data_IF_607670924124
#
_entry.id   IF_607670924124
#
_cell.length_a   1.000
_cell.length_b   1.000
_cell.length_c   1.000
_cell.angle_alpha   90.00
_cell.angle_beta   90.00
_cell.angle_gamma   90.00
#
_symmetry.space_group_name_H-M   'P 1'
#
loop_
_entity.id
_entity.type
_entity.pdbx_description
1 polymer ?
#
# COMPACT_ATOMS: atom_id res chain seq x y z
N UNK A 1 -34.12 8.13 11.30
CA UNK A 1 -32.57 7.82 11.24
C UNK A 1 -31.82 7.38 11.54
N UNK A 2 -30.63 6.42 11.19
CA UNK A 2 -29.74 5.73 11.92
C UNK A 2 -29.20 6.84 12.59
N UNK A 3 -29.07 6.62 13.97
CA UNK A 3 -27.90 7.24 14.77
C UNK A 3 -26.58 7.76 13.65
N UNK A 4 -25.74 8.42 13.65
CA UNK A 4 -24.50 7.74 13.24
C UNK A 4 -23.64 7.18 14.05
N UNK A 5 -23.52 6.33 12.89
CA UNK A 5 -22.04 4.84 14.12
C UNK A 5 -21.09 5.80 14.03
N UNK A 6 -20.81 5.44 15.85
CA UNK A 6 -19.74 5.80 16.43
C UNK A 6 -18.13 5.48 15.27
N UNK A 7 -17.41 6.30 15.16
CA UNK A 7 -16.47 6.65 14.69
C UNK A 7 -15.81 5.24 14.93
N UNK A 8 -15.28 4.51 14.06
CA UNK A 8 -14.47 3.29 14.28
C UNK A 8 -12.96 3.83 14.98
N UNK A 9 -12.43 2.81 15.63
CA UNK A 9 -11.12 2.84 15.92
C UNK A 9 -10.07 1.74 15.00
N UNK A 10 -8.76 2.35 14.83
CA UNK A 10 -7.89 1.19 14.80
C UNK A 10 -7.92 -0.19 15.20
N UNK A 11 -7.80 0.22 16.45
CA UNK A 11 -7.91 -1.31 16.99
C UNK A 11 -8.56 -2.32 17.07
N UNK A 12 -9.74 -2.25 16.33
CA UNK A 12 -10.82 -2.85 15.83
C UNK A 12 -11.02 -3.62 14.84
N UNK A 13 -9.94 -2.97 14.08
CA UNK A 13 -9.97 -3.08 12.51
C UNK A 13 -9.86 -4.67 12.31
N UNK A 14 -9.04 -5.69 12.98
CA UNK A 14 -8.89 -7.12 12.41
C UNK A 14 -10.10 -7.36 12.52
N UNK A 15 -11.26 -7.22 13.73
CA UNK A 15 -12.10 -7.78 13.97
C UNK A 15 -13.63 -7.51 13.48
N UNK A 16 -13.23 -6.18 12.79
CA UNK A 16 -14.29 -5.78 11.77
C UNK A 16 -14.52 -6.40 10.42
N UNK A 17 -13.04 -6.57 9.85
CA UNK A 17 -12.72 -7.41 8.74
C UNK A 17 -13.08 -8.91 8.86
N UNK A 18 -12.43 -9.24 9.75
CA UNK A 18 -13.21 -10.89 10.02
C UNK A 18 -15.05 -10.80 10.26
N UNK A 19 -15.30 -9.97 11.12
CA UNK A 19 -17.05 -10.17 11.14
C UNK A 19 -17.47 -9.61 9.61
N UNK A 20 -17.05 -9.20 8.75
CA UNK A 20 -17.18 -9.15 7.43
C UNK A 20 -17.17 -10.07 6.56
N UNK A 21 -15.87 -10.47 6.31
CA UNK A 21 -15.62 -11.79 5.69
C UNK A 21 -16.50 -12.99 6.46
N UNK A 22 -16.85 -12.95 7.43
CA UNK A 22 -17.81 -13.99 8.33
C UNK A 22 -19.43 -14.49 7.73
N UNK A 23 -19.90 -12.77 8.06
CA UNK A 23 -21.10 -12.30 7.87
C UNK A 23 -21.56 -11.84 6.56
N UNK A 24 -20.68 -10.99 5.49
CA UNK A 24 -20.81 -10.56 4.33
C UNK A 24 -21.29 -9.13 4.71
N UNK A 25 -21.73 -8.52 3.36
CA UNK A 25 -22.23 -6.96 3.54
C UNK A 25 -23.59 -7.22 2.17
N UNK A 26 -24.90 -7.02 2.61
CA UNK A 26 -25.49 -7.06 1.62
C UNK A 26 -25.41 -6.01 0.67
N UNK A 27 -24.69 -4.83 0.52
CA UNK A 27 -24.60 -3.92 -0.32
C UNK A 27 -23.37 -3.12 -0.08
N UNK A 28 -22.73 -3.15 -1.17
CA UNK A 28 -21.12 -3.05 -1.54
C UNK A 28 -21.23 -1.26 -1.16
N UNK A 29 -20.19 -1.18 -1.01
CA UNK A 29 -19.77 0.55 -1.28
C UNK A 29 -19.29 0.77 -2.92
N UNK A 30 -19.88 1.01 -3.88
CA UNK A 30 -19.42 0.93 -5.22
C UNK A 30 -18.21 2.18 -5.84
N UNK A 31 -18.03 3.28 -4.90
CA UNK A 31 -17.21 3.91 -5.23
C UNK A 31 -15.97 2.99 -4.81
N UNK A 32 -15.64 2.58 -3.20
CA UNK A 32 -14.91 2.01 -3.11
C UNK A 32 -14.43 0.67 -3.73
N UNK A 33 -14.96 0.22 -4.60
CA UNK A 33 -15.40 -0.88 -5.04
C UNK A 33 -14.68 -0.60 -7.02
N UNK A 34 -15.08 0.39 -7.38
CA UNK A 34 -14.54 1.36 -8.15
C UNK A 34 -13.12 1.42 -7.76
N UNK A 35 -13.11 1.93 -7.22
CA UNK A 35 -11.28 2.21 -6.68
C UNK A 35 -10.50 1.35 -6.53
N UNK A 36 -10.81 0.31 -5.99
CA UNK A 36 -10.29 -1.24 -5.99
C UNK A 36 -10.24 -1.54 -7.03
N UNK A 37 -11.01 -1.59 -7.91
CA UNK A 37 -10.91 -2.26 -9.23
C UNK A 37 -9.44 -1.52 -9.91
N UNK A 38 -9.58 -0.16 -10.10
CA UNK A 38 -9.05 0.98 -10.49
C UNK A 38 -7.43 0.69 -10.27
N UNK A 39 -7.26 0.11 -9.02
CA UNK A 39 -6.03 0.08 -8.49
C UNK A 39 -5.48 -1.53 -8.58
N UNK A 40 -6.15 -2.29 -9.07
CA UNK A 40 -5.76 -3.87 -9.76
C UNK A 40 -5.38 -3.60 -11.21
N UNK A 41 -6.65 -2.88 -11.97
CA UNK A 41 -5.85 -2.65 -13.30
C UNK A 41 -4.59 -2.41 -13.60
N UNK A 42 -4.32 -1.28 -12.31
CA UNK A 42 -2.81 -0.64 -12.65
C UNK A 42 -1.83 -1.70 -12.11
N UNK A 43 -1.88 -1.66 -11.05
CA UNK A 43 -1.00 -3.04 -10.83
C UNK A 43 -0.80 -3.98 -11.82
N UNK A 44 -1.64 -4.97 -12.03
CA UNK A 44 -1.23 -6.05 -13.47
C UNK A 44 -0.70 -4.91 -14.63
N UNK A 45 -1.06 -4.14 -15.00
CA UNK A 45 -0.18 -3.03 -16.27
C UNK A 45 1.02 -2.83 -15.94
N UNK A 46 1.17 -2.64 -14.62
CA UNK A 46 2.41 -2.49 -14.04
C UNK A 46 3.45 -3.51 -14.37
N UNK A 47 2.74 -4.55 -13.62
CA UNK A 47 3.30 -5.74 -13.32
C UNK A 47 3.69 -6.36 -14.52
N UNK A 48 3.18 -6.55 -16.09
CA UNK A 48 3.42 -6.80 -16.96
C UNK A 48 4.27 -6.38 -18.02
N UNK A 49 4.53 -5.09 -17.51
CA UNK A 49 5.43 -3.81 -18.19
C UNK A 49 7.13 -4.36 -18.12
N UNK A 50 8.02 -4.21 -18.98
CA UNK A 50 9.04 -4.72 -18.81
C UNK A 50 9.87 -3.77 -17.73
N UNK A 51 10.66 -4.22 -16.89
CA UNK A 51 11.69 -3.92 -15.92
C UNK A 51 12.62 -2.74 -16.79
N UNK A 52 12.36 -1.53 -16.40
CA UNK A 52 13.11 -0.42 -16.92
C UNK A 52 13.64 0.23 -15.36
N UNK A 53 15.01 -0.50 -15.00
CA UNK A 53 15.46 0.32 -13.90
C UNK A 53 16.68 -0.06 -12.91
N UNK A 54 17.14 1.37 -13.22
CA UNK A 54 18.58 1.92 -12.47
C UNK A 54 18.16 2.97 -11.30
N UNK A 55 17.57 2.79 -10.15
CA UNK A 55 17.14 3.52 -9.27
C UNK A 55 18.70 4.53 -8.81
N UNK A 56 19.21 5.45 -9.04
CA UNK A 56 19.95 6.20 -8.39
C UNK A 56 19.39 7.02 -7.69
N UNK A 57 18.70 6.82 -6.86
CA UNK A 57 17.83 7.96 -5.36
C UNK A 57 17.96 7.24 -4.14
N UNK A 58 18.65 7.99 -3.23
CA UNK A 58 17.96 7.94 -1.85
C UNK A 58 16.83 7.78 -1.59
N UNK A 59 16.40 7.06 -0.91
CA UNK A 59 14.60 6.46 -0.50
C UNK A 59 14.78 6.79 1.23
N UNK A 60 13.63 7.11 1.40
CA UNK A 60 13.29 7.05 3.04
C UNK A 60 13.86 5.54 3.76
N UNK A 61 12.96 4.34 2.78
CA UNK A 61 13.11 2.50 3.15
C UNK A 61 14.65 2.62 3.18
N UNK A 62 15.70 3.50 2.77
CA UNK A 62 17.11 3.52 2.83
C UNK A 62 17.72 3.57 4.21
N UNK A 63 17.18 4.01 5.01
CA UNK A 63 17.40 4.98 6.09
C UNK A 63 17.85 3.82 7.48
N UNK A 64 18.83 4.34 7.83
CA UNK A 64 19.79 3.07 9.08
C UNK A 64 20.25 2.08 7.72
N UNK A 65 20.20 2.34 6.55
CA UNK A 65 22.01 1.55 6.41
C UNK A 65 22.62 2.07 6.41
N UNK A 66 24.23 1.20 5.98
CA UNK A 66 25.84 2.02 6.37
C UNK A 66 25.72 3.00 4.80
N UNK A 67 26.28 4.23 5.09
CA UNK A 67 26.54 4.75 4.21
C UNK A 67 27.49 4.42 3.23
N UNK A 68 28.19 3.10 3.80
CA UNK A 68 29.37 2.60 2.09
C UNK A 68 27.96 1.97 1.18
N UNK A 69 26.99 1.00 1.95
CA UNK A 69 26.11 0.73 1.15
C UNK A 69 25.08 1.47 0.39
N UNK A 70 25.04 2.56 1.04
CA UNK A 70 23.97 3.62 0.09
C UNK A 70 24.85 4.61 -0.80
N UNK A 71 26.41 5.06 -0.81
CA UNK A 71 27.19 5.10 -1.59
C UNK A 71 27.31 4.52 -3.01
N UNK A 72 27.59 3.03 -2.77
CA UNK A 72 27.59 2.14 -3.68
C UNK A 72 26.14 1.95 -4.59
N UNK A 73 24.97 2.30 -3.69
CA UNK A 73 23.98 2.31 -4.59
C UNK A 73 23.24 2.89 -4.97
N UNK A 74 24.15 4.49 -5.37
CA UNK A 74 23.85 5.75 -5.86
C UNK A 74 24.47 5.92 -6.72
N UNK A 75 26.18 5.75 -6.80
CA UNK A 75 27.24 6.10 -7.62
C UNK A 75 27.77 4.76 -8.55
N UNK A 76 27.36 3.61 -7.88
CA UNK A 76 27.96 2.12 -9.02
C UNK A 76 26.59 0.64 -8.31
N UNK A 77 25.24 1.72 -9.13
CA UNK A 77 24.08 0.82 -9.17
C UNK A 77 25.00 -0.54 -9.89
N UNK A 78 24.58 -1.91 -9.20
CA UNK A 78 24.56 -3.07 -9.51
C UNK A 78 22.92 -3.10 -10.50
N UNK A 79 22.86 -3.37 -11.77
CA UNK A 79 21.34 -3.58 -12.36
C UNK A 79 20.99 -5.39 -11.51
N UNK A 80 20.10 -5.05 -10.91
CA UNK A 80 19.42 -5.80 -10.19
C UNK A 80 18.57 -6.64 -11.01
N UNK A 81 18.87 -7.60 -11.42
CA UNK A 81 17.87 -8.54 -12.52
C UNK A 81 16.97 -8.89 -10.99
N UNK A 82 15.49 -8.68 -11.76
CA UNK A 82 14.40 -9.13 -10.74
C UNK A 82 14.67 -10.59 -11.67
N UNK A 83 14.11 -11.23 -10.19
CA UNK A 83 13.51 -12.88 -10.97
C UNK A 83 11.94 -12.75 -11.30
N UNK A 84 11.55 -13.36 -11.92
CA UNK A 84 10.41 -13.68 -12.34
C UNK A 84 9.25 -13.93 -10.24
N UNK A 85 9.90 -14.84 -9.74
CA UNK A 85 10.08 -15.27 -8.34
C UNK A 85 9.44 -13.93 -7.36
N UNK A 86 10.62 -13.35 -7.71
CA UNK A 86 10.43 -11.71 -7.29
C UNK A 86 9.59 -10.96 -7.31
N UNK A 87 9.58 -10.95 -8.69
CA UNK A 87 8.49 -9.56 -9.47
C UNK A 87 6.86 -10.69 -9.01
N UNK A 88 6.50 -11.50 -8.68
CA UNK A 88 5.75 -12.39 -8.31
C UNK A 88 5.48 -11.66 -6.83
N UNK A 89 6.62 -11.89 -5.92
CA UNK A 89 6.46 -11.43 -4.55
C UNK A 89 5.83 -9.98 -4.33
N UNK A 90 6.14 -9.20 -5.52
CA UNK A 90 6.07 -7.73 -5.31
C UNK A 90 4.49 -7.13 -5.54
N UNK A 91 4.32 -8.46 -6.63
CA UNK A 91 2.96 -8.39 -7.01
C UNK A 91 1.90 -8.60 -5.88
N UNK A 92 2.54 -9.89 -5.39
CA UNK A 92 1.39 -10.31 -4.44
C UNK A 92 1.23 -9.63 -2.91
N UNK A 93 2.29 -8.74 -3.07
CA UNK A 93 2.57 -7.77 -1.50
C UNK A 93 1.58 -6.45 -2.27
N UNK A 94 1.41 -5.88 -3.22
CA UNK A 94 0.78 -5.12 -3.51
C UNK A 94 -0.56 -5.19 -3.97
N UNK A 95 -0.93 -5.75 -4.54
CA UNK A 95 -2.62 -6.85 -4.45
C UNK A 95 -2.92 -6.83 -3.12
N UNK A 96 -2.50 -7.94 -2.14
CA UNK A 96 -2.75 -7.96 -0.30
C UNK A 96 -3.10 -6.78 0.23
N UNK A 97 -1.73 -5.94 0.02
CA UNK A 97 -2.05 -4.20 0.76
C UNK A 97 -3.86 -3.59 0.17
N UNK A 98 -3.97 -3.54 -1.85
CA UNK A 98 -5.06 -2.89 -1.81
C UNK A 98 -6.12 -3.42 -1.68
N UNK A 99 -6.33 -4.84 -1.45
CA UNK A 99 -7.39 -5.91 -1.19
C UNK A 99 -7.64 -5.86 0.66
N UNK A 100 -6.87 -5.65 1.42
CA UNK A 100 -6.88 -4.94 2.64
C UNK A 100 -7.85 -3.98 3.21
N UNK A 101 -6.74 -2.52 2.48
CA UNK A 101 -7.50 -1.28 2.05
C UNK A 101 -8.62 -1.36 2.12
N UNK A 102 -9.03 -2.08 0.54
CA UNK A 102 -10.42 -1.87 0.45
C UNK A 102 -11.55 -2.82 1.57
N UNK A 103 -10.73 -3.80 1.76
CA UNK A 103 -12.03 -4.38 3.06
C UNK A 103 -11.70 -3.41 4.37
N UNK A 104 -10.92 -2.82 4.92
CA UNK A 104 -10.86 -1.75 5.62
C UNK A 104 -12.30 -0.65 5.60
N UNK A 105 -12.15 -0.28 4.25
CA UNK A 105 -13.27 0.71 4.11
C UNK A 105 -14.61 0.44 4.35
N UNK A 106 -14.65 -0.61 3.74
CA UNK A 106 -16.11 -1.94 3.21
C UNK A 106 -16.44 -2.41 4.98
N UNK A 107 -15.62 -2.67 6.11
CA UNK A 107 -15.64 -2.60 7.24
C UNK A 107 -16.18 -1.33 7.81
N UNK A 108 -15.95 -0.58 7.24
CA UNK A 108 -16.26 0.86 7.93
C UNK A 108 -15.40 1.71 8.28
N UNK A 109 -14.34 1.31 7.93
CA UNK A 109 -13.06 2.08 8.94
C UNK A 109 -12.52 3.33 8.00
N UNK A 110 -12.05 4.40 8.32
CA UNK A 110 -11.48 5.57 7.53
C UNK A 110 -10.08 5.34 6.90
N UNK A 111 -10.09 5.03 5.83
CA UNK A 111 -8.51 5.03 4.93
C UNK A 111 -8.31 6.21 4.08
N UNK A 112 -7.19 6.89 4.97
CA UNK A 112 -7.06 8.14 3.99
C UNK A 112 -5.30 7.93 3.44
N UNK A 113 -4.84 9.10 2.66
CA UNK A 113 -3.34 8.83 2.03
C UNK A 113 -3.59 8.15 1.35
N UNK A 114 -3.86 6.99 0.55
CA UNK A 114 -3.11 5.69 0.15
C UNK A 114 -2.33 6.18 -0.51
N UNK A 115 -1.11 5.47 -0.57
CA UNK A 115 -0.05 5.37 -0.94
C UNK A 115 0.37 7.23 -1.64
N UNK A 116 0.27 7.82 -0.19
CA UNK A 116 0.91 9.00 -0.05
C UNK A 116 2.51 9.10 -0.34
N UNK A 117 3.00 10.21 -1.33
CA UNK A 117 4.19 10.52 -1.11
C UNK A 117 4.37 11.09 0.37
N UNK A 118 5.64 11.27 0.34
CA UNK A 118 6.06 11.76 1.50
C UNK A 118 7.38 12.59 1.39
N UNK A 119 7.94 13.57 1.54
CA UNK A 119 9.43 13.97 1.49
C UNK A 119 9.88 14.92 2.68
N UNK A 120 11.25 13.95 3.39
CA UNK A 120 11.78 14.63 4.57
C UNK A 120 13.09 15.20 3.87
N UNK A 121 14.00 16.64 3.93
CA UNK A 121 14.86 16.92 3.75
C UNK A 121 15.69 16.65 2.29
N UNK A 122 14.42 16.40 1.08
CA UNK A 122 14.44 16.08 -0.20
C UNK A 122 14.47 14.91 -0.67
N UNK A 123 14.53 14.06 0.15
CA UNK A 123 14.08 12.37 0.31
C UNK A 123 12.96 11.96 0.48
N UNK A 124 12.39 11.49 -0.66
CA UNK A 124 11.48 10.62 -1.34
C UNK A 124 10.89 9.44 -0.24
N UNK A 125 9.58 9.12 -0.13
CA UNK A 125 9.34 7.91 0.44
C UNK A 125 7.66 7.63 0.04
N UNK A 126 7.41 6.74 0.31
CA UNK A 126 5.63 6.63 0.67
C UNK A 126 5.14 6.24 1.80
N UNK A 127 3.94 6.50 2.43
CA UNK A 127 3.27 5.79 3.34
C UNK A 127 2.61 4.55 2.58
N UNK A 128 1.76 3.30 3.37
CA UNK A 128 0.98 2.40 2.67
C UNK A 128 -0.82 3.42 2.86
N UNK A 129 -1.11 3.74 3.92
CA UNK A 129 -2.13 4.42 4.51
C UNK A 129 -2.18 5.03 6.06
N UNK A 130 -3.24 5.92 5.91
CA UNK A 130 -3.92 6.37 7.24
C UNK A 130 -5.07 5.89 7.50
N UNK A 131 -5.32 4.75 8.10
CA UNK A 131 -6.58 4.10 9.13
C UNK A 131 -6.98 4.72 10.44
N UNK A 132 -8.23 5.39 10.45
CA UNK A 132 -8.85 6.43 11.75
C UNK A 132 -7.82 6.95 12.37
N UNK A 133 -7.25 7.94 11.39
CA UNK A 133 -6.29 8.78 11.69
C UNK A 133 -4.72 8.29 12.57
N UNK A 134 -4.34 6.79 12.15
CA UNK A 134 -3.25 6.03 12.76
C UNK A 134 -2.39 5.74 11.55
N UNK A 135 -1.49 6.06 11.30
CA UNK A 135 -0.52 5.94 10.25
C UNK A 135 0.04 4.00 10.58
N UNK A 136 -0.50 3.65 9.12
CA UNK A 136 -0.20 2.14 8.72
C UNK A 136 0.93 1.59 7.72
N UNK A 137 1.83 1.13 8.00
CA UNK A 137 3.05 0.67 7.38
C UNK A 137 3.29 -0.77 7.34
#
# INVERSE_FOLDING_TARGET
MPLPSKPKKVHTLIEDIHHLLQHGKEELDQDNLKEFLSVMKEEVERFLQPYEGERKRLRLSAVGRTDRKLWYEINDPIPRKETPQLRMRFFYGHILEALLLYLATEAGHKVEHKQAEVVIEGIKGHIDAVIDGVLVD
#
